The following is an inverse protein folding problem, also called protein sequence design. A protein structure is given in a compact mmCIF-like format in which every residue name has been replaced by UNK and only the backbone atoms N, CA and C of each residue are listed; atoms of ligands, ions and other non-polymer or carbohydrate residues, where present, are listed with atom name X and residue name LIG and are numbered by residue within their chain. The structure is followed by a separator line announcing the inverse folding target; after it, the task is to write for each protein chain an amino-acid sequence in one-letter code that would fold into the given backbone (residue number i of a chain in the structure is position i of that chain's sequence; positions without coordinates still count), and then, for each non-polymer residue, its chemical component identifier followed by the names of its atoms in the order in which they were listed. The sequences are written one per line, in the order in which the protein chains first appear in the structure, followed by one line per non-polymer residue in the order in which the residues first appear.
data_IF_729680064949
#
_entry.id   IF_729680064949
#
_cell.length_a   1.000
_cell.length_b   1.000
_cell.length_c   1.000
_cell.angle_alpha   90.00
_cell.angle_beta   90.00
_cell.angle_gamma   90.00
#
_symmetry.space_group_name_H-M   'P 1'
#
loop_
_entity.id
_entity.type
_entity.pdbx_description
1 polymer ?
#
# COMPACT_ATOMS: atom_id res chain seq x y z
N UNK A 1 -29.70 27.42 -14.00
CA UNK A 1 -30.54 26.01 -13.22
C UNK A 1 -30.21 25.13 -14.82
N UNK A 2 -28.96 24.11 -14.95
CA UNK A 2 -29.46 22.88 -15.46
C UNK A 2 -30.65 22.49 -15.15
N UNK A 3 -31.57 22.11 -16.45
CA UNK A 3 -32.45 21.10 -16.59
C UNK A 3 -31.82 19.82 -16.82
N UNK A 4 -31.26 19.28 -15.19
CA UNK A 4 -31.26 18.05 -15.30
C UNK A 4 -32.05 16.85 -15.37
N UNK A 5 -31.90 16.08 -16.33
CA UNK A 5 -32.79 15.09 -16.98
C UNK A 5 -32.81 14.16 -15.87
N UNK A 6 -34.04 13.51 -15.70
CA UNK A 6 -34.28 12.79 -14.37
C UNK A 6 -34.32 11.41 -15.44
N UNK A 7 -33.67 10.17 -14.99
CA UNK A 7 -34.16 8.49 -15.42
C UNK A 7 -34.76 8.21 -14.46
N UNK A 8 -35.59 7.87 -15.06
CA UNK A 8 -36.77 6.98 -14.60
C UNK A 8 -36.40 4.89 -14.27
N UNK A 9 -36.45 4.29 -13.01
CA UNK A 9 -36.35 2.90 -13.09
C UNK A 9 -36.97 2.27 -12.18
N UNK A 10 -37.55 0.85 -13.21
CA UNK A 10 -38.98 0.91 -13.14
C UNK A 10 -38.41 -0.77 -11.92
N UNK A 11 -38.53 -0.62 -10.70
CA UNK A 11 -38.15 -1.61 -9.87
C UNK A 11 -38.52 -3.14 -10.16
N UNK A 12 -40.00 -3.24 -10.94
CA UNK A 12 -40.30 -4.21 -11.26
C UNK A 12 -39.67 -5.34 -11.51
N UNK A 13 -38.79 -4.36 -13.32
CA UNK A 13 -37.59 -4.80 -14.27
C UNK A 13 -36.18 -5.19 -13.32
N UNK A 14 -35.81 -4.73 -12.45
CA UNK A 14 -34.48 -4.29 -11.30
C UNK A 14 -34.91 -5.69 -10.54
N UNK A 15 -36.23 -6.05 -10.17
CA UNK A 15 -36.27 -7.26 -9.04
C UNK A 15 -36.19 -8.44 -10.44
N UNK A 16 -36.96 -8.26 -11.57
CA UNK A 16 -36.82 -9.99 -12.01
C UNK A 16 -36.01 -9.98 -12.78
N UNK A 17 -34.86 -9.09 -13.10
CA UNK A 17 -33.63 -9.13 -13.23
C UNK A 17 -32.34 -9.84 -12.33
N UNK A 18 -32.72 -9.29 -11.21
CA UNK A 18 -31.82 -9.24 -9.86
C UNK A 18 -32.40 -11.14 -9.50
N UNK A 19 -33.92 -11.54 -9.63
CA UNK A 19 -34.50 -13.37 -9.24
C UNK A 19 -33.84 -14.18 -10.54
N UNK A 20 -34.01 -13.51 -11.64
CA UNK A 20 -33.57 -14.58 -12.68
C UNK A 20 -31.70 -14.49 -12.94
N UNK A 21 -31.11 -13.59 -12.44
CA UNK A 21 -29.66 -13.99 -12.16
C UNK A 21 -29.28 -14.79 -10.75
N UNK A 22 -30.19 -14.76 -10.03
CA UNK A 22 -30.14 -15.10 -8.63
C UNK A 22 -31.28 -16.17 -8.23
N UNK A 23 -31.84 -17.14 -8.79
CA UNK A 23 -32.85 -17.93 -8.16
C UNK A 23 -33.16 -18.58 -7.05
N UNK A 24 -31.65 -18.37 -5.97
CA UNK A 24 -31.90 -18.35 -4.42
C UNK A 24 -32.37 -17.09 -4.01
N UNK A 25 -32.56 -16.10 -4.42
CA UNK A 25 -33.67 -14.94 -3.77
C UNK A 25 -34.99 -15.62 -3.50
N UNK A 26 -35.22 -15.54 -2.30
CA UNK A 26 -36.82 -15.91 -1.20
C UNK A 26 -37.48 -14.38 -1.47
N UNK A 27 -36.84 -13.40 -1.22
CA UNK A 27 -37.60 -12.56 -1.10
C UNK A 27 -37.04 -10.88 -0.86
N UNK A 28 -37.80 -9.90 -1.69
CA UNK A 28 -37.03 -8.51 -1.46
C UNK A 28 -37.60 -7.61 -1.01
N UNK A 29 -37.04 -6.89 -0.50
CA UNK A 29 -37.74 -5.72 0.63
C UNK A 29 -37.06 -4.11 -0.34
N UNK A 30 -37.68 -3.22 0.16
CA UNK A 30 -37.50 -1.97 -0.29
C UNK A 30 -37.45 -1.20 1.13
N UNK A 31 -35.80 -0.60 1.68
CA UNK A 31 -35.78 0.36 2.44
C UNK A 31 -35.21 1.36 2.53
N UNK A 32 -34.87 1.58 3.89
CA UNK A 32 -33.90 2.73 3.64
C UNK A 32 -34.66 4.10 3.00
N UNK A 33 -34.00 5.24 2.52
CA UNK A 33 -34.37 6.55 2.11
C UNK A 33 -35.29 6.72 1.29
N UNK A 34 -35.78 5.91 0.01
CA UNK A 34 -36.79 5.64 -0.53
C UNK A 34 -37.80 4.89 -0.09
N UNK A 35 -38.44 3.84 0.41
CA UNK A 35 -39.05 3.66 1.29
C UNK A 35 -39.88 4.86 2.52
N UNK A 36 -39.40 5.73 2.92
CA UNK A 36 -39.76 7.13 3.49
C UNK A 36 -40.03 8.04 2.86
N UNK A 37 -40.34 7.60 1.33
CA UNK A 37 -41.21 8.39 0.33
C UNK A 37 -40.33 9.79 0.27
N UNK A 38 -38.80 9.84 0.96
CA UNK A 38 -38.23 11.71 0.88
C UNK A 38 -38.14 12.51 0.30
N UNK A 39 -38.31 12.00 -1.07
CA UNK A 39 -38.44 13.32 -2.71
C UNK A 39 -37.17 13.51 -3.03
N UNK A 40 -36.14 12.57 -2.30
CA UNK A 40 -34.99 12.96 -2.58
C UNK A 40 -34.57 12.17 -3.90
N UNK A 41 -34.31 12.48 -5.01
CA UNK A 41 -34.05 12.57 -6.50
C UNK A 41 -32.25 11.65 -6.43
N UNK A 42 -31.34 12.22 -5.36
CA UNK A 42 -30.34 12.15 -5.05
C UNK A 42 -29.88 10.83 -4.26
N UNK A 43 -30.71 10.15 -3.46
CA UNK A 43 -30.45 9.14 -3.01
C UNK A 43 -31.19 7.78 -3.65
N UNK A 44 -29.96 6.71 -3.02
CA UNK A 44 -29.85 4.97 -3.51
C UNK A 44 -31.20 4.27 -3.42
N UNK A 45 -31.19 3.54 -4.10
CA UNK A 45 -32.34 2.51 -3.88
C UNK A 45 -31.86 1.06 -2.97
N UNK A 46 -31.82 1.42 -1.32
CA UNK A 46 -31.77 0.11 -0.71
C UNK A 46 -32.54 -1.02 -0.94
N UNK A 47 -32.33 -1.82 -1.13
CA UNK A 47 -32.60 -3.76 -1.39
C UNK A 47 -32.02 -4.41 -0.31
N UNK A 48 -33.09 -4.95 0.34
CA UNK A 48 -32.78 -6.25 0.99
C UNK A 48 -33.37 -7.35 0.33
N UNK A 49 -32.70 -8.87 0.14
CA UNK A 49 -33.09 -9.48 -0.73
C UNK A 49 -32.56 -10.66 0.75
N UNK A 50 -33.63 -11.80 0.48
CA UNK A 50 -33.16 -12.68 1.85
C UNK A 50 -32.79 -13.93 0.79
N UNK A 51 -32.15 -15.07 1.01
CA UNK A 51 -31.77 -15.82 0.00
C UNK A 51 -31.21 -17.01 1.10
N UNK A 52 -31.28 -18.25 -0.05
CA UNK A 52 -31.00 -19.84 0.72
C UNK A 52 -29.58 -20.23 0.95
N UNK A 53 -28.29 -19.37 0.13
CA UNK A 53 -27.35 -19.54 -0.39
C UNK A 53 -26.68 -18.37 -0.62
N UNK A 54 -25.35 -18.20 -0.55
CA UNK A 54 -24.15 -17.21 -0.66
C UNK A 54 -24.45 -16.78 -1.96
N UNK A 55 -24.62 -15.64 -1.89
CA UNK A 55 -24.43 -14.49 -3.09
C UNK A 55 -22.89 -14.28 -3.63
N UNK A 56 -22.47 -14.22 -4.65
CA UNK A 56 -20.99 -14.11 -4.61
C UNK A 56 -21.28 -12.40 -5.01
N UNK A 57 -20.09 -11.67 -3.84
CA UNK A 57 -20.10 -9.93 -4.31
C UNK A 57 -20.05 -9.73 -5.84
N UNK A 58 -18.61 -10.36 -6.15
CA UNK A 58 -18.13 -10.39 -7.34
C UNK A 58 -19.28 -10.46 -8.74
N UNK A 59 -19.88 -11.12 -8.55
CA UNK A 59 -21.09 -11.63 -9.37
C UNK A 59 -22.16 -10.64 -10.01
N UNK A 60 -22.77 -10.52 -8.54
CA UNK A 60 -23.99 -9.46 -8.75
C UNK A 60 -23.28 -7.74 -9.51
N UNK A 61 -22.02 -7.75 -8.50
CA UNK A 61 -20.97 -6.22 -8.83
C UNK A 61 -21.57 -6.60 -10.53
N UNK A 62 -20.90 -7.39 -11.17
CA UNK A 62 -20.38 -7.64 -12.57
C UNK A 62 -21.34 -6.60 -13.57
N UNK A 63 -22.78 -6.75 -13.02
CA UNK A 63 -23.87 -6.28 -13.83
C UNK A 63 -24.90 -5.53 -13.28
N UNK A 64 -24.94 -6.03 -11.67
CA UNK A 64 -26.07 -4.82 -11.33
C UNK A 64 -26.06 -3.25 -10.90
N UNK A 65 -24.90 -3.20 -10.94
CA UNK A 65 -24.26 -1.50 -10.59
C UNK A 65 -24.04 -0.71 -12.51
N UNK A 66 -23.54 -1.83 -13.36
CA UNK A 66 -23.63 -1.34 -14.79
C UNK A 66 -25.05 -0.74 -14.96
N UNK A 67 -25.69 -1.78 -15.06
CA UNK A 67 -27.33 -1.64 -15.36
C UNK A 67 -28.05 -0.57 -14.73
N UNK A 68 -28.11 -0.74 -13.40
CA UNK A 68 -28.70 -0.30 -12.26
C UNK A 68 -27.60 0.36 -11.56
N UNK A 69 -27.03 1.59 -11.77
CA UNK A 69 -26.18 2.59 -10.47
C UNK A 69 -26.69 2.94 -9.36
N UNK A 70 -28.16 3.10 -9.52
CA UNK A 70 -28.89 3.82 -8.33
C UNK A 70 -29.13 2.62 -7.30
N UNK A 71 -28.86 1.02 -7.76
CA UNK A 71 -29.31 0.34 -6.21
C UNK A 71 -28.22 -0.49 -5.99
N UNK A 72 -27.97 0.00 -4.30
CA UNK A 72 -27.10 -0.71 -2.94
C UNK A 72 -28.02 -2.33 -2.99
N UNK A 73 -27.51 -3.38 -3.00
CA UNK A 73 -27.92 -4.61 -2.57
C UNK A 73 -27.90 -4.76 -1.40
N UNK A 74 -28.47 -5.35 -0.68
CA UNK A 74 -28.33 -5.82 1.09
C UNK A 74 -28.59 -7.24 0.64
N UNK A 75 -27.64 -8.28 1.34
CA UNK A 75 -28.13 -9.86 1.13
C UNK A 75 -27.90 -10.18 2.66
N UNK A 76 -29.65 -11.22 3.20
CA UNK A 76 -29.14 -11.53 4.31
C UNK A 76 -29.68 -13.08 4.09
N UNK A 77 -28.89 -14.10 4.83
CA UNK A 77 -29.16 -15.31 4.67
C UNK A 77 -29.81 -16.25 6.35
N UNK A 78 -29.67 -15.35 7.30
CA UNK A 78 -30.03 -15.54 8.39
C UNK A 78 -30.77 -14.53 8.90
N UNK A 79 -31.31 -13.93 7.97
CA UNK A 79 -32.87 -12.79 8.55
C UNK A 79 -32.41 -11.80 9.88
N UNK A 80 -30.92 -11.89 10.24
CA UNK A 80 -30.51 -10.88 11.25
C UNK A 80 -29.35 -10.28 11.21
N UNK A 81 -28.47 -10.62 10.00
CA UNK A 81 -27.56 -9.83 9.18
C UNK A 81 -27.62 -9.63 8.30
N UNK A 82 -27.84 -8.08 7.60
CA UNK A 82 -27.99 -7.77 6.24
C UNK A 82 -26.32 -7.38 5.89
N UNK A 83 -25.96 -7.68 4.68
CA UNK A 83 -24.44 -7.41 4.23
C UNK A 83 -24.77 -6.73 2.99
N UNK A 84 -24.16 -5.42 2.95
CA UNK A 84 -24.46 -4.64 1.51
C UNK A 84 -23.21 -5.63 0.44
N UNK A 85 -23.77 -5.92 -0.76
CA UNK A 85 -22.88 -7.09 -1.35
C UNK A 85 -22.19 -5.85 -2.29
N UNK A 86 -21.77 -4.52 -2.01
CA UNK A 86 -20.98 -3.87 -3.25
C UNK A 86 -19.75 -3.62 -1.54
N UNK A 87 -20.02 -3.17 -0.59
CA UNK A 87 -18.88 -3.17 0.07
C UNK A 87 -18.38 -3.83 1.83
N UNK A 88 -19.38 -4.89 2.15
CA UNK A 88 -19.34 -5.51 2.65
C UNK A 88 -19.99 -5.24 4.28
N UNK A 89 -20.22 -4.09 4.59
CA UNK A 89 -21.15 -2.95 5.59
C UNK A 89 -22.37 -4.18 5.99
N UNK A 90 -22.65 -3.90 7.40
CA UNK A 90 -23.53 -5.09 8.08
C UNK A 90 -24.57 -4.34 8.74
N UNK A 91 -26.00 -4.39 8.35
CA UNK A 91 -26.83 -4.12 9.56
C UNK A 91 -27.33 -5.25 10.37
N UNK A 92 -27.26 -5.43 11.16
CA UNK A 92 -27.10 -6.22 12.38
C UNK A 92 -28.67 -6.15 13.17
N UNK A 93 -29.44 -7.04 13.51
CA UNK A 93 -30.58 -7.11 14.06
C UNK A 93 -30.29 -6.76 15.46
N UNK A 94 -30.85 -5.67 16.06
CA UNK A 94 -30.60 -5.69 17.50
C UNK A 94 -32.12 -6.42 18.68
N UNK A 95 -31.66 -7.07 19.30
CA UNK A 95 -32.96 -7.54 20.01
C UNK A 95 -32.65 -6.51 21.64
N UNK A 96 -33.22 -5.20 21.41
CA UNK A 96 -33.35 -4.42 22.15
C UNK A 96 -34.60 -4.35 22.64
N UNK A 97 -35.22 -5.12 22.51
CA UNK A 97 -36.94 -4.87 23.01
C UNK A 97 -37.73 -4.52 22.00
N UNK A 98 -37.41 -3.30 21.35
CA UNK A 98 -38.29 -2.20 20.34
C UNK A 98 -38.87 -3.02 19.24
N UNK A 99 -38.00 -3.93 18.22
CA UNK A 99 -38.06 -4.61 17.30
C UNK A 99 -38.08 -6.03 17.24
N UNK A 100 -39.12 -6.91 16.77
CA UNK A 100 -38.84 -8.42 16.65
C UNK A 100 -38.23 -8.88 16.07
N UNK A 101 -37.87 -8.11 14.74
CA UNK A 101 -37.08 -8.86 13.82
C UNK A 101 -36.48 -7.71 12.98
N UNK A 102 -35.06 -8.30 11.57
CA UNK A 102 -34.67 -6.88 10.93
C UNK A 102 -35.39 -6.50 9.97
N UNK A 103 -36.84 -6.95 9.48
CA UNK A 103 -37.82 -6.51 8.48
C UNK A 103 -37.99 -5.55 9.24
N UNK A 104 -38.31 -5.25 10.56
CA UNK A 104 -39.55 -4.04 11.49
C UNK A 104 -38.17 -2.77 11.66
N UNK A 105 -37.01 -3.86 12.25
CA UNK A 105 -36.08 -2.68 12.34
C UNK A 105 -35.74 -1.61 11.51
N UNK A 106 -35.52 -2.40 10.08
CA UNK A 106 -35.24 -1.24 9.33
C UNK A 106 -36.49 -0.46 8.51
N UNK A 107 -37.93 -0.37 8.89
CA UNK A 107 -39.12 -0.86 8.45
C UNK A 107 -39.41 -0.78 7.13
N UNK A 108 -38.53 -1.98 6.52
CA UNK A 108 -38.38 -2.56 4.77
C UNK A 108 -39.76 -3.16 4.54
N UNK A 109 -39.92 -2.37 3.46
CA UNK A 109 -41.26 -3.08 2.44
C UNK A 109 -41.11 -4.35 1.21
N UNK A 110 -41.77 -5.15 1.57
CA UNK A 110 -42.08 -6.45 0.83
C UNK A 110 -42.65 -5.78 -0.59
N UNK A 111 -41.90 -6.28 -1.38
CA UNK A 111 -41.72 -5.87 -3.07
C UNK A 111 -42.14 -7.07 -3.72
N UNK A 112 -41.08 -8.40 -3.19
CA UNK A 112 -41.33 -9.35 -4.22
C UNK A 112 -41.04 -10.81 -2.94
N UNK A 113 -41.71 -11.73 -3.56
CA UNK A 113 -41.31 -12.79 -2.65
C UNK A 113 -41.88 -14.40 -3.38
N UNK A 114 -41.24 -15.39 -3.67
CA UNK A 114 -40.79 -16.44 -4.45
C UNK A 114 -42.33 -17.06 -4.85
N UNK A 115 -42.75 -17.62 -3.81
CA UNK A 115 -44.25 -17.78 -3.52
C UNK A 115 -45.65 -17.35 -3.80
N UNK A 116 -44.89 -15.81 -3.70
CA UNK A 116 -46.00 -14.86 -4.28
C UNK A 116 -46.32 -13.53 -5.26
N UNK A 117 -44.85 -13.50 -5.73
CA UNK A 117 -44.96 -13.07 -6.87
C UNK A 117 -44.62 -11.70 -5.75
N UNK A 118 -45.36 -10.48 -7.00
CA UNK A 118 -45.23 -8.78 -6.30
C UNK A 118 -45.93 -8.79 -5.37
N UNK A 119 -45.45 -8.21 -4.36
CA UNK A 119 -46.74 -7.24 -3.57
C UNK A 119 -47.41 -6.64 -3.90
N UNK A 120 -48.95 -6.92 -3.65
CA UNK A 120 -50.15 -6.15 -4.22
C UNK A 120 -49.99 -4.74 -3.22
N UNK A 121 -49.66 -4.90 -1.69
CA UNK A 121 -49.23 -3.58 -1.09
C UNK A 121 -48.39 -2.15 -1.55
N UNK A 122 -47.51 -2.58 -2.45
CA UNK A 122 -46.76 -1.72 -2.92
C UNK A 122 -46.74 -1.32 -4.23
N UNK A 123 -47.43 0.29 -4.60
CA UNK A 123 -47.53 0.76 -5.56
C UNK A 123 -46.80 1.65 -6.40
N UNK A 124 -45.87 1.83 -5.59
CA UNK A 124 -44.64 2.98 -6.94
C UNK A 124 -43.72 2.42 -6.89
N UNK A 125 -44.03 1.46 -8.14
CA UNK A 125 -43.04 0.81 -8.69
C UNK A 125 -41.86 1.79 -9.52
N UNK A 126 -42.11 2.96 -10.01
CA UNK A 126 -41.43 4.15 -11.03
C UNK A 126 -40.73 5.14 -9.93
N UNK A 127 -39.43 4.45 -9.99
CA UNK A 127 -38.01 5.28 -8.73
C UNK A 127 -37.18 6.05 -9.76
N UNK A 128 -37.42 7.69 -9.64
CA UNK A 128 -36.50 8.73 -10.41
C UNK A 128 -35.47 9.17 -9.48
N UNK A 129 -34.33 9.07 -10.27
CA UNK A 129 -33.04 10.08 -9.87
C UNK A 129 -32.56 10.96 -11.01
N UNK A 130 -31.33 11.66 -10.53
CA UNK A 130 -30.90 12.61 -11.70
C UNK A 130 -29.84 12.18 -12.29
N UNK A 131 -29.63 12.02 -13.51
CA UNK A 131 -29.10 11.55 -14.49
C UNK A 131 -27.30 12.05 -14.15
N UNK A 132 -27.07 12.71 -13.50
CA UNK A 132 -25.56 13.87 -13.64
C UNK A 132 -25.19 13.72 -11.98
N UNK A 133 -25.63 12.32 -11.39
CA UNK A 133 -25.34 11.92 -10.30
C UNK A 133 -24.15 10.94 -10.08
N UNK A 134 -23.34 11.33 -9.90
CA UNK A 134 -21.69 10.26 -9.92
C UNK A 134 -22.39 9.16 -7.88
N UNK A 135 -23.34 8.53 -8.17
CA UNK A 135 -23.23 7.37 -7.09
C UNK A 135 -22.09 6.98 -6.56
N UNK A 136 -21.60 7.64 -5.42
CA UNK A 136 -19.94 7.30 -5.09
C UNK A 136 -20.33 6.27 -3.92
N UNK A 137 -20.17 4.93 -4.93
CA UNK A 137 -19.76 3.51 -3.71
C UNK A 137 -19.14 3.40 -3.53
N UNK A 138 -18.83 3.65 -1.79
CA UNK A 138 -17.71 3.58 -0.79
C UNK A 138 -17.10 2.03 -0.76
N UNK A 139 -16.52 1.51 -2.15
CA UNK A 139 -16.06 0.48 -1.94
C UNK A 139 -14.98 0.05 -1.26
N UNK A 140 -14.72 -0.62 -0.23
CA UNK A 140 -13.69 -1.32 0.14
C UNK A 140 -13.01 -2.20 -1.42
N UNK A 141 -12.35 -1.85 -2.15
CA UNK A 141 -12.44 -2.41 -3.77
C UNK A 141 -11.37 -3.73 -3.00
N UNK A 142 -11.85 -5.15 -3.33
CA UNK A 142 -12.34 -6.09 -2.94
C UNK A 142 -11.81 -6.72 -4.55
N UNK A 143 -10.77 -6.11 -4.95
CA UNK A 143 -9.91 -6.33 -6.37
C UNK A 143 -8.91 -7.64 -5.31
N UNK A 144 -8.42 -8.64 -6.45
CA UNK A 144 -6.76 -9.09 -5.69
C UNK A 144 -6.53 -7.52 -6.41
N UNK A 145 -6.09 -7.65 -5.36
CA UNK A 145 -4.87 -6.15 -5.57
C UNK A 145 -3.39 -6.69 -6.00
N UNK A 146 -3.99 -7.27 -7.75
CA UNK A 146 -2.66 -7.88 -8.44
C UNK A 146 -1.67 -7.07 -8.73
N UNK A 147 -1.80 -5.77 -8.78
CA UNK A 147 -1.11 -4.74 -8.60
C UNK A 147 -1.17 -3.28 -8.29
N UNK A 148 -0.81 -3.55 -6.48
CA UNK A 148 -0.05 -2.56 -5.85
C UNK A 148 1.41 -1.56 -6.03
N UNK A 149 2.10 -2.34 -7.23
CA UNK A 149 2.91 -1.61 -7.57
C UNK A 149 2.87 -0.88 -8.89
N UNK A 150 1.63 -1.16 -9.70
CA UNK A 150 1.69 -0.40 -10.54
C UNK A 150 0.84 0.43 -10.41
N UNK A 151 -0.09 0.44 -9.65
CA UNK A 151 -0.84 1.73 -8.91
C UNK A 151 0.03 3.02 -8.22
N UNK A 152 0.88 1.86 -7.43
CA UNK A 152 1.78 3.03 -6.63
C UNK A 152 2.91 4.20 -7.90
N UNK A 153 3.00 2.93 -8.58
CA UNK A 153 3.83 3.62 -10.10
C UNK A 153 3.51 4.51 -10.85
N UNK A 154 2.32 4.49 -10.96
CA UNK A 154 1.15 5.42 -11.54
C UNK A 154 1.42 6.91 -11.48
N UNK A 155 0.61 6.18 -9.88
CA UNK A 155 0.53 7.81 -9.11
C UNK A 155 2.14 8.48 -8.67
N UNK A 156 3.35 7.61 -8.63
CA UNK A 156 4.77 7.77 -8.53
C UNK A 156 5.06 9.01 -10.02
N UNK A 157 4.79 8.30 -10.83
CA UNK A 157 4.71 9.03 -12.62
C UNK A 157 3.93 10.59 -12.44
N UNK A 158 2.92 10.35 -11.98
CA UNK A 158 2.03 11.43 -12.12
C UNK A 158 2.38 12.78 -11.18
N UNK A 159 3.17 12.47 -9.82
CA UNK A 159 3.80 13.62 -8.95
C UNK A 159 5.24 13.76 -10.15
N UNK A 160 6.34 12.57 -10.78
CA UNK A 160 7.14 12.99 -11.41
C UNK A 160 7.05 14.35 -12.43
N UNK A 161 5.30 13.97 -13.26
CA UNK A 161 5.23 14.45 -14.91
C UNK A 161 4.91 16.12 -14.25
N UNK A 162 4.52 16.15 -12.73
CA UNK A 162 4.09 17.44 -12.08
C UNK A 162 5.06 18.14 -11.48
N UNK A 163 6.46 17.72 -11.52
CA UNK A 163 7.85 18.04 -11.44
C UNK A 163 7.56 18.12 -10.38
N UNK A 164 7.11 17.48 -8.82
CA UNK A 164 7.23 16.99 -7.99
C UNK A 164 8.35 15.42 -8.36
N UNK A 165 9.15 15.16 -7.35
CA UNK A 165 9.87 14.14 -7.29
C UNK A 165 9.65 13.14 -6.10
N UNK A 166 8.62 12.78 -6.15
CA UNK A 166 8.13 11.62 -5.11
C UNK A 166 9.12 10.80 -4.84
N UNK A 167 9.85 10.53 -3.67
CA UNK A 167 10.86 9.31 -2.87
C UNK A 167 10.17 7.91 -2.68
N UNK A 168 10.19 6.88 -3.13
CA UNK A 168 9.31 5.85 -2.62
C UNK A 168 11.07 5.05 -2.48
N UNK A 169 11.42 4.30 -1.10
CA UNK A 169 12.38 3.85 -0.63
C UNK A 169 12.48 2.20 -1.62
N UNK A 170 11.03 1.65 -2.27
CA UNK A 170 11.23 0.05 -2.35
C UNK A 170 9.82 -0.59 -1.60
N UNK A 171 9.19 -1.68 -2.74
CA UNK A 171 8.57 -2.74 -1.67
C UNK A 171 9.21 -3.81 -1.27
N UNK A 172 10.34 -4.11 -2.06
CA UNK A 172 10.98 -5.28 -1.57
C UNK A 172 12.45 -5.06 -0.91
N UNK A 173 12.90 -5.89 -0.20
CA UNK A 173 13.86 -5.34 0.73
C UNK A 173 15.18 -5.23 -0.68
N UNK A 174 15.37 -5.62 -1.88
CA UNK A 174 16.44 -5.00 -2.49
C UNK A 174 16.15 -3.52 -3.15
N UNK A 175 15.32 -3.76 -3.86
CA UNK A 175 14.90 -1.95 -3.61
C UNK A 175 14.84 -1.33 -2.76
N UNK A 176 14.69 -1.63 -1.66
CA UNK A 176 15.06 -0.75 -0.35
C UNK A 176 17.02 -0.46 -0.28
N UNK A 177 17.33 -1.50 -0.55
CA UNK A 177 18.66 -1.52 -0.32
C UNK A 177 19.75 -0.69 -1.48
N UNK A 178 19.15 -1.02 -2.91
CA UNK A 178 18.80 -0.51 -3.77
C UNK A 178 18.90 1.03 -3.65
N UNK A 179 17.55 1.76 -2.62
CA UNK A 179 17.68 3.00 -2.54
C UNK A 179 18.30 4.03 -2.07
N UNK A 180 18.88 2.90 -0.46
CA UNK A 180 19.25 3.02 0.57
C UNK A 180 21.36 3.61 -0.66
N UNK A 181 21.81 2.25 -1.41
CA UNK A 181 22.52 2.89 -1.62
C UNK A 181 22.87 3.83 -2.81
N UNK A 182 21.83 3.72 -3.72
CA UNK A 182 22.13 4.56 -4.68
C UNK A 182 21.47 6.22 -3.65
N UNK A 183 21.36 6.59 -2.67
CA UNK A 183 20.91 7.96 -2.13
C UNK A 183 22.54 8.39 -1.58
N UNK A 184 23.11 7.38 -1.06
CA UNK A 184 24.55 7.73 -0.58
C UNK A 184 25.46 8.04 -1.88
N UNK A 185 25.36 7.21 -2.80
CA UNK A 185 25.98 7.53 -4.36
C UNK A 185 25.64 8.79 -4.78
N UNK A 186 24.32 9.44 -4.49
CA UNK A 186 23.60 10.56 -5.18
C UNK A 186 24.49 11.63 -4.14
N UNK A 187 24.64 11.37 -2.85
CA UNK A 187 25.80 12.26 -2.09
C UNK A 187 27.23 12.70 -2.15
N UNK A 188 27.31 11.30 -2.76
CA UNK A 188 28.73 11.04 -2.89
C UNK A 188 29.20 11.53 -4.50
N UNK A 189 28.51 12.95 -5.12
CA UNK A 189 28.24 13.44 -5.91
C UNK A 189 28.38 14.64 -5.85
N UNK A 190 29.53 15.73 -6.11
CA UNK A 190 29.71 17.01 -5.76
C UNK A 190 28.31 17.49 -6.96
N UNK A 191 27.38 18.34 -6.66
CA UNK A 191 26.45 18.73 -7.30
C UNK A 191 27.11 19.74 -8.37
N UNK A 192 26.98 19.58 -10.35
CA UNK A 192 27.42 20.78 -10.92
C UNK A 192 26.68 22.01 -10.30
N UNK A 193 25.75 22.15 -10.10
CA UNK A 193 24.99 23.47 -9.81
C UNK A 193 24.94 23.75 -8.27
N UNK A 194 25.26 24.41 -7.93
CA UNK A 194 25.11 24.87 -6.74
C UNK A 194 25.66 26.12 -6.38
N UNK A 195 25.06 27.05 -5.49
CA UNK A 195 24.85 28.57 -5.01
C UNK A 195 26.51 28.70 -4.32
N UNK A 196 27.44 29.16 -5.26
CA UNK A 196 28.86 29.35 -5.59
C UNK A 196 29.37 30.57 -4.23
N UNK A 197 28.00 31.16 -4.08
CA UNK A 197 27.89 32.63 -3.41
C UNK A 197 27.79 32.38 -1.69
N UNK A 198 27.71 30.98 -1.64
CA UNK A 198 27.06 30.70 -0.14
C UNK A 198 28.26 30.86 1.23
N UNK A 199 27.56 32.21 1.50
CA UNK A 199 28.54 32.04 2.76
C UNK A 199 29.06 31.42 3.85
N UNK A 200 27.66 30.52 4.57
CA UNK A 200 28.16 29.98 5.21
C UNK A 200 28.06 28.09 4.93
N UNK A 201 27.98 27.92 3.97
CA UNK A 201 28.13 26.45 2.98
C UNK A 201 27.94 26.16 2.10
N UNK A 202 28.93 25.06 1.67
CA UNK A 202 29.62 25.04 0.15
C UNK A 202 30.16 23.61 0.29
N UNK A 203 29.59 23.25 -1.11
CA UNK A 203 29.76 21.59 -1.31
C UNK A 203 31.69 21.22 -1.07
N UNK A 204 32.53 22.38 -1.17
CA UNK A 204 33.84 22.64 -1.06
C UNK A 204 34.66 22.37 0.32
N UNK A 205 33.55 22.97 1.18
CA UNK A 205 34.06 22.90 2.34
C UNK A 205 33.83 21.09 3.50
N UNK A 206 33.03 20.88 2.19
CA UNK A 206 32.84 19.19 2.83
C UNK A 206 33.73 18.13 2.80
N UNK A 207 34.55 18.06 4.30
CA UNK A 207 35.69 17.09 4.23
C UNK A 207 35.14 15.66 4.70
N UNK A 208 35.55 14.97 3.81
CA UNK A 208 35.77 13.53 4.83
C UNK A 208 37.10 12.87 4.61
N UNK A 209 37.65 12.56 6.22
CA UNK A 209 38.55 11.96 6.26
C UNK A 209 39.21 10.84 6.66
N UNK A 210 37.75 10.37 7.55
CA UNK A 210 37.84 8.83 8.56
C UNK A 210 36.61 8.15 8.07
N UNK A 211 36.96 6.79 8.33
CA UNK A 211 35.15 6.05 8.99
C UNK A 211 34.37 6.60 8.82
N UNK A 212 34.92 7.35 10.48
CA UNK A 212 33.46 7.75 11.26
C UNK A 212 32.64 9.00 10.35
N UNK A 213 34.02 10.09 9.56
CA UNK A 213 33.03 11.67 8.98
C UNK A 213 32.57 10.47 8.01
N UNK A 214 32.33 9.21 6.76
CA UNK A 214 32.17 8.87 6.18
C UNK A 214 29.55 8.20 7.17
N UNK A 215 31.03 7.36 8.26
CA UNK A 215 29.73 6.98 9.07
C UNK A 215 28.24 8.36 9.62
N UNK A 216 28.86 9.49 9.98
CA UNK A 216 28.02 10.46 10.14
C UNK A 216 27.15 11.40 8.77
N UNK A 217 27.82 10.87 7.75
CA UNK A 217 27.21 11.43 6.48
C UNK A 217 26.27 10.44 6.40
N UNK A 218 26.30 9.03 6.24
CA UNK A 218 25.36 8.57 5.78
C UNK A 218 24.26 8.27 7.31
N UNK A 219 24.71 8.67 8.21
CA UNK A 219 23.53 8.88 9.43
C UNK A 219 22.41 9.76 8.70
N UNK A 220 23.38 11.34 8.66
CA UNK A 220 22.66 12.59 8.10
C UNK A 220 21.61 12.01 6.94
N UNK A 221 22.26 11.28 5.86
CA UNK A 221 21.55 11.38 5.06
C UNK A 221 20.81 10.05 4.89
N UNK A 222 20.30 8.99 5.86
CA UNK A 222 19.37 8.63 5.91
C UNK A 222 18.20 8.62 7.05
N UNK A 223 18.57 9.31 7.93
CA UNK A 223 17.57 9.37 9.40
C UNK A 223 16.52 10.18 8.62
N UNK A 224 16.75 11.09 7.98
CA UNK A 224 14.96 11.86 7.39
C UNK A 224 14.20 10.62 6.57
N UNK A 225 14.46 10.14 6.22
CA UNK A 225 14.01 8.74 5.66
C UNK A 225 13.06 7.47 6.13
N UNK A 226 14.62 7.01 7.26
CA UNK A 226 14.96 6.22 8.17
C UNK A 226 14.50 6.50 9.72
N UNK A 227 13.97 7.06 10.04
CA UNK A 227 13.72 7.56 11.58
C UNK A 227 14.37 7.05 12.55
N UNK A 228 14.03 5.57 12.30
CA UNK A 228 14.61 4.28 13.49
C UNK A 228 15.95 3.79 12.88
N UNK A 229 16.96 4.96 12.20
CA UNK A 229 17.98 4.34 11.96
C UNK A 229 19.32 4.18 13.77
N UNK A 230 19.22 3.45 13.88
CA UNK A 230 20.35 3.24 15.32
C UNK A 230 21.73 3.11 14.62
N UNK A 231 22.60 4.01 15.59
CA UNK A 231 23.93 3.53 15.13
C UNK A 231 24.64 2.42 16.30
N UNK A 232 25.43 1.62 15.60
CA UNK A 232 26.51 0.93 17.21
C UNK A 232 25.16 0.04 17.34
N UNK A 233 24.34 -0.61 16.58
CA UNK A 233 23.63 -1.45 17.42
C UNK A 233 24.00 -2.54 17.36
N UNK A 234 23.27 -3.50 18.42
CA UNK A 234 23.83 -4.30 18.63
C UNK A 234 23.08 -5.74 17.99
N UNK A 235 24.05 -6.78 17.30
CA UNK A 235 23.09 -7.51 16.27
C UNK A 235 23.24 -9.01 17.02
N UNK A 236 23.67 -9.12 17.39
CA UNK A 236 24.00 -10.60 18.31
C UNK A 236 25.44 -10.70 19.09
N UNK A 237 24.60 -11.54 20.34
CA UNK A 237 25.60 -12.08 21.28
C UNK A 237 26.13 -13.50 20.65
N UNK A 238 27.32 -13.18 20.50
CA UNK A 238 27.64 -15.00 20.72
C UNK A 238 28.78 -15.23 21.56
N UNK A 239 28.43 -15.87 22.54
CA UNK A 239 29.37 -16.68 23.51
C UNK A 239 30.03 -15.58 24.62
N UNK A 240 28.82 -14.34 24.87
CA UNK A 240 29.06 -13.11 25.43
C UNK A 240 29.39 -12.14 25.15
N UNK A 241 30.07 -12.61 23.50
CA UNK A 241 30.71 -11.44 22.95
C UNK A 241 29.54 -10.71 22.37
N UNK A 242 29.77 -9.17 22.06
CA UNK A 242 28.65 -8.84 21.45
C UNK A 242 29.39 -8.02 20.48
N UNK A 243 28.44 -8.22 19.32
CA UNK A 243 28.74 -7.65 18.11
C UNK A 243 27.93 -6.79 17.65
N UNK A 244 28.30 -5.05 17.13
CA UNK A 244 27.93 -4.27 16.70
C UNK A 244 27.98 -4.05 15.71
N UNK A 245 26.84 -3.68 14.74
CA UNK A 245 26.81 -2.89 13.17
C UNK A 245 26.89 -1.48 13.30
N UNK A 246 27.19 -0.82 12.17
CA UNK A 246 27.66 0.60 12.35
C UNK A 246 26.35 1.30 12.50
N UNK A 247 25.09 0.67 11.83
CA UNK A 247 24.37 0.88 11.87
C UNK A 247 22.61 -0.30 11.22
N UNK A 248 21.75 -0.55 11.89
CA UNK A 248 20.52 -0.88 11.90
C UNK A 248 19.41 -0.31 11.88
N UNK A 249 18.59 -0.51 10.90
CA UNK A 249 17.03 -0.49 10.69
C UNK A 249 16.14 -1.07 10.43
N UNK A 250 14.89 -0.64 10.67
CA UNK A 250 13.54 -2.01 11.20
C UNK A 250 13.70 -2.76 11.63
N UNK A 251 14.31 -2.63 13.19
CA UNK A 251 14.96 -3.61 14.25
C UNK A 251 16.01 -4.88 13.99
N UNK A 252 17.13 -4.44 12.84
CA UNK A 252 18.26 -5.22 12.14
C UNK A 252 18.22 -5.46 11.57
N UNK A 253 16.74 -5.64 10.69
CA UNK A 253 16.31 -6.54 9.45
C UNK A 253 17.02 -5.83 8.35
N UNK A 254 17.46 -4.70 8.49
CA UNK A 254 18.40 -4.00 7.38
C UNK A 254 19.74 -3.33 8.27
N UNK A 255 21.03 -3.85 7.59
CA UNK A 255 22.38 -3.82 8.69
C UNK A 255 23.21 -2.86 7.68
N UNK A 256 23.76 -1.71 8.27
CA UNK A 256 24.96 -1.06 6.91
C UNK A 256 25.89 -1.06 7.84
N UNK A 257 27.32 -0.99 6.86
CA UNK A 257 28.62 -1.69 7.07
C UNK A 257 29.24 -0.42 6.90
N UNK A 258 29.78 0.25 7.06
CA UNK A 258 30.91 1.26 6.54
C UNK A 258 32.28 1.22 6.79
N UNK A 259 32.89 1.09 5.56
CA UNK A 259 34.43 0.87 5.65
C UNK A 259 35.59 2.22 4.75
N UNK A 260 36.53 2.46 5.44
CA UNK A 260 37.33 3.57 4.82
C UNK A 260 38.40 3.02 4.42
N UNK A 261 39.08 3.22 3.01
CA UNK A 261 40.30 3.09 1.98
C UNK A 261 41.42 3.84 1.79
N UNK A 262 41.81 4.05 2.61
CA UNK A 262 43.20 5.52 2.22
C UNK A 262 44.34 4.37 1.31
N UNK A 263 44.10 3.20 1.70
CA UNK A 263 46.01 2.36 1.24
C UNK A 263 45.53 1.12 0.32
N UNK A 264 46.64 1.25 0.09
CA UNK A 264 46.43 -0.60 -0.29
C UNK A 264 46.16 -1.76 0.42
N UNK A 265 47.11 -1.24 1.67
CA UNK A 265 47.00 -2.36 2.38
C UNK A 265 45.53 -2.85 3.06
N UNK A 266 45.26 -1.50 3.73
CA UNK A 266 43.58 -1.30 4.12
C UNK A 266 42.36 -2.01 2.64
N UNK A 267 42.58 -1.47 1.94
CA UNK A 267 42.16 -2.52 0.88
C UNK A 267 42.41 -3.92 0.95
N UNK A 268 43.08 -4.36 1.48
CA UNK A 268 43.80 -6.23 1.21
C UNK A 268 42.51 -6.28 2.75
N UNK A 269 42.93 -5.74 3.65
CA UNK A 269 42.18 -5.85 4.67
C UNK A 269 40.48 -5.73 4.83
N UNK A 270 40.13 -5.02 3.96
CA UNK A 270 38.71 -4.69 3.77
C UNK A 270 38.22 -5.81 3.00
N UNK A 271 38.39 -6.19 1.83
CA UNK A 271 38.52 -7.33 1.13
C UNK A 271 38.43 -8.84 1.87
N UNK A 272 39.51 -9.08 2.56
CA UNK A 272 39.20 -9.97 3.60
C UNK A 272 37.96 -10.00 4.84
N UNK A 273 37.73 -9.47 5.25
CA UNK A 273 36.86 -8.63 6.06
C UNK A 273 35.07 -9.11 5.50
N UNK A 274 35.15 -8.53 4.23
CA UNK A 274 33.63 -8.95 3.62
C UNK A 274 33.40 -10.33 3.52
N UNK A 275 34.40 -10.93 2.89
CA UNK A 275 34.53 -12.71 3.23
C UNK A 275 34.00 -13.18 4.20
N UNK A 276 34.54 -12.96 5.61
CA UNK A 276 34.25 -12.97 6.76
C UNK A 276 32.52 -12.71 7.41
N UNK A 277 32.86 -11.43 6.85
CA UNK A 277 31.18 -11.22 7.47
C UNK A 277 30.26 -11.28 6.54
N UNK A 278 30.25 -11.54 5.41
CA UNK A 278 29.30 -12.71 4.68
C UNK A 278 28.48 -13.71 5.97
N UNK A 279 29.47 -14.60 6.14
CA UNK A 279 28.70 -15.79 6.91
C UNK A 279 28.55 -15.71 8.32
N UNK A 280 28.90 -14.16 8.71
CA UNK A 280 28.77 -14.04 10.49
C UNK A 280 26.58 -13.83 9.78
N UNK A 281 26.54 -12.93 9.47
CA UNK A 281 25.17 -12.37 8.98
C UNK A 281 24.47 -13.21 8.56
N UNK A 282 24.69 -14.64 7.87
CA UNK A 282 23.77 -15.64 7.39
C UNK A 282 23.48 -16.37 8.54
N UNK A 283 23.98 -16.45 9.66
CA UNK A 283 23.56 -17.04 11.00
C UNK A 283 22.30 -16.55 12.05
N UNK A 284 22.19 -15.13 11.31
CA UNK A 284 21.46 -13.98 12.25
C UNK A 284 19.73 -14.26 10.90
N UNK A 285 18.81 -15.28 11.64
CA UNK A 285 18.02 -15.08 10.99
C UNK A 285 17.18 -13.98 10.75
N UNK A 286 17.46 -12.76 11.54
CA UNK A 286 15.99 -11.69 11.80
C UNK A 286 16.91 -10.86 10.45
N UNK A 287 18.34 -10.85 10.04
CA UNK A 287 18.86 -9.71 9.19
C UNK A 287 18.21 -10.19 7.35
N UNK A 288 17.51 -9.10 7.00
CA UNK A 288 17.15 -9.25 5.61
C UNK A 288 17.84 -9.04 4.58
N UNK A 289 18.87 -7.69 4.87
CA UNK A 289 19.49 -6.34 3.55
C UNK A 289 20.62 -7.21 4.78
N UNK A 290 21.87 -6.86 3.80
CA UNK A 290 23.21 -6.51 4.29
C UNK A 290 23.97 -5.76 3.15
N UNK A 291 24.12 -4.30 4.05
CA UNK A 291 24.89 -3.22 2.97
C UNK A 291 25.94 -3.12 3.15
N UNK A 292 27.56 -3.02 2.32
CA UNK A 292 28.45 -2.81 2.48
C UNK A 292 28.75 -1.42 1.89
N UNK A 293 28.94 -0.33 2.70
CA UNK A 293 29.44 0.95 1.49
C UNK A 293 30.79 1.01 2.05
N UNK A 294 31.41 1.26 0.96
CA UNK A 294 33.12 1.18 1.37
C UNK A 294 33.68 2.67 0.40
N UNK A 295 34.02 3.64 1.32
CA UNK A 295 34.62 4.42 1.10
C UNK A 295 35.94 4.45 0.45
N UNK A 296 36.16 4.97 -0.50
CA UNK A 296 37.71 4.60 -0.93
C UNK A 296 38.43 5.83 -1.83
N UNK A 297 39.65 6.72 -0.96
CA UNK A 297 40.74 7.58 -1.39
C UNK A 297 40.91 7.78 -2.65
N UNK A 298 40.85 8.36 -3.62
CA UNK A 298 41.17 8.71 -4.86
C UNK A 298 41.85 8.08 -5.71
N UNK A 299 43.58 7.99 -4.96
CA UNK A 299 44.52 7.38 -5.36
C UNK A 299 44.57 5.82 -5.12
N UNK A 300 43.88 5.67 -4.58
CA UNK A 300 43.97 3.77 -4.11
C UNK A 300 43.13 3.20 -5.63
N UNK A 301 43.63 2.37 -6.36
CA UNK A 301 42.91 1.26 -7.28
C UNK A 301 42.33 0.06 -6.97
N UNK A 302 40.98 0.73 -7.42
CA UNK A 302 39.86 0.42 -6.83
C UNK A 302 39.25 -0.12 -8.31
N UNK A 303 39.02 -1.55 -8.77
CA UNK A 303 38.06 -1.78 -9.97
C UNK A 303 36.66 -2.00 -8.98
N UNK A 304 35.50 -0.77 -9.19
CA UNK A 304 34.24 -0.81 -8.64
C UNK A 304 33.46 -1.49 -9.12
N UNK A 305 33.60 -1.91 -10.92
CA UNK A 305 32.46 -2.59 -11.33
C UNK A 305 32.65 -4.12 -10.85
N UNK A 306 34.04 -4.84 -11.01
CA UNK A 306 34.36 -5.70 -10.79
C UNK A 306 34.14 -6.53 -9.19
N UNK A 307 34.56 -5.88 -8.62
CA UNK A 307 34.73 -6.04 -6.65
C UNK A 307 32.93 -5.94 -6.40
N UNK A 308 32.26 -4.95 -7.13
CA UNK A 308 30.91 -4.98 -6.29
C UNK A 308 30.11 -5.80 -6.63
N UNK A 309 29.97 -6.25 -8.37
CA UNK A 309 30.13 -8.24 -8.59
C UNK A 309 30.13 -9.02 -7.71
N UNK A 310 31.57 -9.03 -7.91
CA UNK A 310 32.43 -10.16 -6.67
C UNK A 310 31.53 -10.69 -5.36
N UNK A 311 31.49 -9.41 -4.46
CA UNK A 311 30.90 -9.29 -3.48
C UNK A 311 29.54 -9.28 -3.02
N UNK A 312 28.70 -8.44 -3.90
CA UNK A 312 27.12 -8.62 -3.86
C UNK A 312 26.17 -9.72 -4.23
N UNK A 313 25.79 -10.11 -3.60
CA UNK A 313 24.76 -11.76 -3.75
C UNK A 313 23.20 -10.83 -3.35
N UNK A 314 22.79 -10.70 -4.84
CA UNK A 314 21.44 -10.07 -4.20
C UNK A 314 20.54 -11.06 -3.94
N UNK A 315 20.71 -12.40 -4.34
CA UNK A 315 19.32 -13.39 -4.76
C UNK A 315 19.75 -14.07 -3.58
N UNK A 316 20.49 -13.95 -2.30
CA UNK A 316 20.51 -14.28 -1.07
C UNK A 316 19.82 -14.18 -0.14
N UNK A 317 19.66 -15.05 0.84
CA UNK A 317 18.83 -14.41 2.32
C UNK A 317 20.43 -14.45 3.64
N UNK A 318 20.44 -13.62 4.33
CA UNK A 318 20.51 -12.02 3.72
C UNK A 318 20.55 -11.68 2.16
N UNK A 319 20.33 -10.64 2.01
CA UNK A 319 20.39 -10.30 0.78
C UNK A 319 22.05 -9.46 0.84
N UNK A 320 23.03 -9.45 0.31
CA UNK A 320 24.71 -9.22 0.51
C UNK A 320 24.57 -7.66 -0.67
N UNK A 321 24.76 -6.41 -0.16
CA UNK A 321 25.28 -5.25 -1.74
C UNK A 321 26.35 -4.40 -1.17
N UNK A 322 27.45 -4.77 -1.78
CA UNK A 322 28.51 -3.98 -1.43
C UNK A 322 28.47 -2.90 -2.58
N UNK A 323 29.20 -1.99 -2.17
CA UNK A 323 29.24 -0.77 -3.09
C UNK A 323 30.33 -0.07 -2.91
N UNK A 324 31.61 -0.21 -3.37
CA UNK A 324 32.67 0.66 -3.77
C UNK A 324 31.69 1.99 -3.97
N UNK A 325 32.55 3.70 -3.37
CA UNK A 325 32.45 4.71 -3.36
C UNK A 325 33.52 5.61 -3.58
N UNK A 326 34.23 6.04 -4.36
CA UNK A 326 35.43 7.04 -4.42
C UNK A 326 35.15 8.26 -3.61
N UNK A 327 35.39 8.35 -2.96
CA UNK A 327 35.13 9.78 -2.13
C UNK A 327 35.70 11.02 -3.01
N UNK A 328 35.07 12.17 -3.12
CA UNK A 328 34.70 13.21 -4.01
C UNK A 328 35.11 14.34 -2.80
N UNK A 329 35.35 14.26 -1.24
CA UNK A 329 35.07 14.84 -0.53
C UNK A 329 36.49 15.05 0.26
N UNK A 330 37.44 14.64 -0.53
CA UNK A 330 38.93 14.95 0.28
C UNK A 330 39.48 16.51 0.50
#
# INVERSE_FOLDING_TARGET
MKNSALILWNLQDIINTLVAHHPEIKAVYLFGSRAYKTGSYRSDIDLLAFTDGVISTSDVNSWLHDEYPPVDLFTSYDEKVASSVINGSNVVFRNDGKNSNLIEQLDAILLWEKDNGFSEEYSNWEIQTLKDIDFKMSIIPSFPMDNNAETLNKALANLATSGIKPYFAGSTWQEIADSITKMIEIAMKKPLNFQRNAKSFSFDTIKINNEYDFQNMIHLILRPIYPDICPENLMITIDGAKKYADFGIADNKIVIEAKWINTSSKKAEVLKTLDGLKNFYSENSNVKSLIFLILYKSDVPIDEQMLNYKFSYEKSTPQVIVRFIKNVFE
#
